data_IF_232687272949
#
_entry.id   IF_232687272949
#
_cell.length_a   1.000
_cell.length_b   1.000
_cell.length_c   1.000
_cell.angle_alpha   90.00
_cell.angle_beta   90.00
_cell.angle_gamma   90.00
#
_symmetry.space_group_name_H-M   'P 1'
#
loop_
_entity.id
_entity.type
_entity.pdbx_description
1 polymer ?
#
# COMPACT_ATOMS: atom_id res chain seq x y z
N UNK A 1 4.25 6.33 -7.17
CA UNK A 1 5.47 6.58 -7.90
C UNK A 1 6.50 6.13 -7.24
N UNK A 2 6.49 6.78 -5.49
CA UNK A 2 7.80 6.00 -4.51
C UNK A 2 7.25 4.41 -4.84
N UNK A 3 6.65 3.52 -4.84
CA UNK A 3 6.43 2.01 -4.60
C UNK A 3 6.96 1.83 -6.46
N UNK A 4 6.85 2.07 -7.24
CA UNK A 4 7.09 2.29 -8.68
C UNK A 4 8.83 2.11 -8.69
N UNK A 5 9.20 3.31 -8.02
CA UNK A 5 10.78 3.73 -8.25
C UNK A 5 11.37 2.47 -7.19
N UNK A 6 11.14 1.99 -6.72
CA UNK A 6 11.58 1.24 -5.95
C UNK A 6 11.87 -0.25 -6.72
N UNK A 7 11.51 -0.66 -7.82
CA UNK A 7 11.49 -1.39 -8.98
C UNK A 7 13.03 -1.36 -9.59
N UNK A 8 13.52 -0.21 -10.16
CA UNK A 8 14.55 -0.11 -10.43
C UNK A 8 15.65 1.45 -9.89
N UNK A 9 16.73 0.91 -8.74
CA UNK A 9 17.13 1.53 -7.90
C UNK A 9 18.30 2.62 -9.24
N UNK A 10 18.40 2.36 -10.54
CA UNK A 10 18.80 2.96 -11.69
C UNK A 10 18.49 4.10 -12.01
N UNK A 11 17.03 4.25 -12.16
CA UNK A 11 16.12 4.67 -12.55
C UNK A 11 15.22 5.19 -11.72
N UNK A 12 15.80 5.48 -10.47
CA UNK A 12 14.62 5.40 -9.44
C UNK A 12 14.04 7.13 -9.78
N UNK A 13 15.27 8.05 -10.06
CA UNK A 13 14.89 9.66 -10.38
C UNK A 13 13.64 9.55 -10.84
N UNK A 14 13.93 9.10 -12.25
CA UNK A 14 13.02 9.01 -13.30
C UNK A 14 11.05 9.61 -12.90
N UNK A 15 11.01 8.43 -11.62
CA UNK A 15 10.05 8.23 -11.32
C UNK A 15 9.18 9.77 -10.42
N UNK A 16 10.42 10.52 -9.58
CA UNK A 16 10.25 11.54 -8.94
C UNK A 16 8.80 12.98 -9.32
N UNK A 17 8.73 13.02 -10.19
CA UNK A 17 7.61 14.17 -10.95
C UNK A 17 6.46 13.21 -11.58
N UNK A 18 6.58 12.18 -11.36
CA UNK A 18 5.73 11.44 -12.03
C UNK A 18 4.38 11.10 -11.43
N UNK A 19 2.72 11.14 -12.23
CA UNK A 19 1.62 10.90 -11.86
C UNK A 19 1.31 9.33 -11.54
N UNK A 20 0.55 8.55 -10.78
CA UNK A 20 0.31 7.59 -10.31
C UNK A 20 0.24 6.60 -12.17
N UNK A 21 -0.14 7.08 -12.45
CA UNK A 21 -0.49 6.27 -14.31
C UNK A 21 0.74 6.26 -14.81
N UNK A 22 1.40 7.50 -15.11
CA UNK A 22 3.05 7.62 -15.52
C UNK A 22 3.79 6.30 -14.89
N UNK A 23 3.96 6.70 -13.86
CA UNK A 23 4.31 5.97 -13.01
C UNK A 23 4.25 4.11 -12.79
N UNK A 24 3.39 4.08 -13.17
CA UNK A 24 2.71 2.36 -13.82
C UNK A 24 3.03 2.19 -14.91
N UNK A 25 3.41 2.73 -15.63
CA UNK A 25 3.80 2.50 -17.10
C UNK A 25 5.38 2.32 -16.89
N UNK A 26 6.08 3.33 -16.47
CA UNK A 26 7.21 3.28 -16.44
C UNK A 26 7.66 2.16 -15.31
N UNK A 27 7.19 1.80 -14.50
CA UNK A 27 7.04 0.71 -13.77
C UNK A 27 6.90 -0.85 -14.50
N UNK A 28 6.60 -0.61 -15.56
CA UNK A 28 6.40 -2.10 -16.43
C UNK A 28 7.61 -1.69 -17.46
N UNK A 29 8.46 -0.87 -17.49
CA UNK A 29 9.31 -1.41 -18.76
C UNK A 29 10.79 -0.85 -17.92
N UNK A 30 10.60 -0.85 -16.64
CA UNK A 30 12.15 -0.96 -16.24
C UNK A 30 12.66 -2.16 -15.71
N UNK A 31 13.85 -2.72 -15.35
CA UNK A 31 14.36 -3.68 -15.17
C UNK A 31 13.91 -4.29 -13.75
N UNK A 32 13.65 -4.95 -12.86
CA UNK A 32 13.55 -5.30 -11.92
C UNK A 32 14.91 -5.67 -11.26
N UNK A 33 14.51 -5.42 -10.13
CA UNK A 33 16.00 -5.63 -8.82
C UNK A 33 15.60 -7.19 -8.76
N UNK A 34 16.58 -7.88 -8.31
CA UNK A 34 16.79 -8.96 -8.27
C UNK A 34 16.01 -9.56 -7.55
N UNK A 35 15.84 -8.59 -6.12
CA UNK A 35 15.03 -9.34 -4.85
C UNK A 35 13.46 -8.35 -4.43
N UNK A 36 13.20 -8.08 -5.98
CA UNK A 36 11.53 -7.70 -6.13
C UNK A 36 10.55 -8.78 -5.60
N UNK A 37 10.86 -9.73 -5.83
CA UNK A 37 9.46 -10.82 -5.57
C UNK A 37 9.67 -11.11 -3.92
N UNK A 38 11.17 -10.79 -3.21
CA UNK A 38 11.00 -11.22 -1.81
C UNK A 38 10.82 -9.46 -0.82
N UNK A 39 10.79 -8.49 -1.48
CA UNK A 39 10.49 -6.88 -1.00
C UNK A 39 9.88 -6.23 -1.44
N UNK A 40 9.14 -6.70 -2.60
CA UNK A 40 7.31 -6.03 -2.90
C UNK A 40 6.70 -5.74 -1.91
N UNK A 41 6.34 -6.79 -0.93
CA UNK A 41 5.60 -6.52 0.26
C UNK A 41 5.87 -6.24 1.07
N UNK A 42 6.90 -6.50 1.69
CA UNK A 42 7.71 -5.58 3.02
C UNK A 42 7.57 -3.81 2.46
N UNK A 43 7.67 -4.02 1.65
CA UNK A 43 7.92 -2.29 0.76
C UNK A 43 6.74 -1.50 0.41
N UNK A 44 6.09 -2.27 -0.34
CA UNK A 44 4.67 -1.57 -0.04
C UNK A 44 3.79 -1.21 1.50
N UNK A 45 4.26 -2.53 2.55
CA UNK A 45 3.52 -2.17 3.78
C UNK A 45 4.08 -0.90 4.49
N UNK A 46 5.36 -0.81 4.06
CA UNK A 46 6.42 0.46 5.13
C UNK A 46 5.61 1.99 4.34
N UNK A 47 5.51 1.63 2.33
CA UNK A 47 5.36 2.92 2.33
C UNK A 47 3.80 3.15 2.42
N UNK A 48 2.65 2.39 2.62
CA UNK A 48 1.32 2.44 2.98
C UNK A 48 1.85 2.86 4.45
N UNK A 49 2.40 3.07 5.68
CA UNK A 49 2.50 2.85 7.21
C UNK A 49 3.06 4.56 6.10
N UNK A 50 3.89 5.01 5.96
CA UNK A 50 4.15 6.12 5.81
C UNK A 50 2.44 7.31 5.84
N UNK A 51 1.86 6.95 4.33
CA UNK A 51 1.17 7.49 3.74
C UNK A 51 -0.33 7.69 4.80
N UNK A 52 -0.38 6.51 5.61
CA UNK A 52 -1.06 6.78 6.73
C UNK A 52 -0.82 7.43 8.39
N UNK A 53 0.21 7.78 8.23
CA UNK A 53 0.88 9.13 9.17
C UNK A 53 -0.33 10.27 9.04
N UNK A 54 -0.82 10.80 7.60
CA UNK A 54 -1.53 11.69 7.44
C UNK A 54 -2.72 11.48 8.46
N UNK A 55 -2.95 12.69 8.78
CA UNK A 55 -4.25 12.26 9.54
C UNK A 55 -5.64 12.04 9.23
N UNK A 56 -5.86 12.45 8.27
CA UNK A 56 -6.97 12.95 7.54
C UNK A 56 -7.20 11.34 6.70
N UNK A 57 -6.15 10.65 6.27
CA UNK A 57 -6.35 9.46 5.69
C UNK A 57 -6.16 8.27 6.54
N UNK A 58 -5.72 8.31 8.23
CA UNK A 58 -5.93 7.64 8.71
C UNK A 58 -7.06 7.42 9.02
N UNK A 59 -7.77 8.76 9.76
CA UNK A 59 -9.08 8.74 9.94
C UNK A 59 -10.32 7.69 9.01
N UNK A 60 -10.01 8.04 7.64
CA UNK A 60 -10.80 7.09 6.67
C UNK A 60 -10.41 6.40 6.82
N UNK A 61 -9.41 5.47 6.97
CA UNK A 61 -8.90 4.12 7.22
C UNK A 61 -9.74 3.59 8.35
N UNK A 62 -9.73 4.30 10.23
CA UNK A 62 -10.08 3.54 10.95
C UNK A 62 -11.54 3.52 10.78
N UNK A 63 -12.73 4.43 9.98
CA UNK A 63 -13.64 4.60 9.47
C UNK A 63 -14.81 3.73 9.03
N UNK A 64 -13.42 2.76 8.22
CA UNK A 64 -13.95 1.63 7.10
C UNK A 64 -14.64 0.46 8.47
N UNK A 65 -14.22 0.68 9.79
CA UNK A 65 -13.98 -0.56 10.78
C UNK A 65 -13.67 -1.72 10.42
N UNK A 66 -14.32 -2.41 10.43
CA UNK A 66 -14.09 -4.01 10.15
C UNK A 66 -14.81 -4.80 8.91
N UNK A 67 -14.80 -3.43 7.98
CA UNK A 67 -15.04 -3.85 6.87
C UNK A 67 -14.46 -4.72 5.62
N UNK A 68 -14.23 -5.71 5.00
CA UNK A 68 -13.32 -6.27 4.18
C UNK A 68 -13.10 -5.35 3.22
N UNK A 69 -11.62 -5.09 3.04
CA UNK A 69 -11.20 -3.66 2.00
C UNK A 69 -10.89 -4.84 0.81
N UNK A 70 -11.09 -4.49 -0.47
CA UNK A 70 -10.25 -4.91 -1.31
C UNK A 70 -10.24 -4.28 -2.82
N UNK A 71 -8.86 -4.33 -3.20
CA UNK A 71 -8.56 -3.34 -4.18
C UNK A 71 -9.60 -3.84 -5.82
N UNK A 72 -10.14 -3.18 -6.16
CA UNK A 72 -10.93 -3.91 -7.63
C UNK A 72 -10.22 -2.92 -8.50
N UNK A 73 -9.89 -3.76 -9.63
CA UNK A 73 -9.63 -3.11 -10.71
C UNK A 73 -10.02 -3.74 -11.82
N UNK A 74 -9.57 -2.82 -13.02
CA UNK A 74 -9.95 -3.33 -14.48
C UNK A 74 -8.89 -3.45 -15.75
N UNK A 75 -7.43 -3.56 -14.83
CA UNK A 75 -6.52 -3.82 -15.64
C UNK A 75 -5.32 -5.07 -15.59
N UNK A 76 -5.81 -5.87 -14.92
CA UNK A 76 -5.72 -7.68 -14.75
C UNK A 76 -4.58 -7.46 -13.57
N UNK A 77 -4.49 -6.67 -12.94
CA UNK A 77 -3.91 -7.00 -11.62
C UNK A 77 -4.86 -8.17 -10.57
N UNK A 78 -3.69 -9.25 -10.52
CA UNK A 78 -4.52 -10.32 -9.44
C UNK A 78 -3.81 -10.10 -8.06
N UNK A 79 -2.49 -9.46 -8.14
CA UNK A 79 -1.59 -9.68 -7.08
C UNK A 79 -2.14 -8.78 -6.24
N UNK A 80 -1.80 -7.41 -6.50
CA UNK A 80 -2.33 -6.55 -5.39
C UNK A 80 -3.34 -6.23 -5.41
N UNK A 81 -4.86 -6.60 -6.30
CA UNK A 81 -6.28 -6.63 -6.00
C UNK A 81 -6.63 -7.55 -6.36
N UNK A 82 -8.13 -7.75 -7.11
CA UNK A 82 -8.94 -8.32 -7.60
C UNK A 82 -9.32 -8.06 -9.28
N UNK A 83 -9.27 -9.21 -9.78
CA UNK A 83 -9.93 -8.47 -11.22
C UNK A 83 -10.67 -9.60 -11.59
N UNK A 84 -12.15 -9.27 -12.39
CA UNK A 84 -12.99 -10.02 -12.44
C UNK A 84 -13.31 -11.73 -11.32
N UNK A 85 -13.29 -10.74 -10.44
CA UNK A 85 -13.40 -12.00 -8.94
C UNK A 85 -12.67 -12.73 -8.71
N UNK A 86 -10.90 -12.88 -9.18
CA UNK A 86 -9.96 -13.33 -8.93
C UNK A 86 -9.36 -12.32 -8.59
N UNK A 87 -7.98 -12.81 -7.41
CA UNK A 87 -6.87 -12.11 -7.05
C UNK A 87 -6.75 -12.35 -5.52
N UNK A 88 -5.20 -11.96 -5.45
CA UNK A 88 -5.05 -12.03 -4.07
C UNK A 88 -5.30 -11.30 -2.75
N UNK A 89 -5.65 -9.86 -4.32
CA UNK A 89 -6.35 -8.67 -2.66
C UNK A 89 -5.04 -7.97 -1.82
N UNK A 90 -3.35 -8.14 -2.27
CA UNK A 90 -2.97 -8.02 -1.37
C UNK A 90 -2.86 -6.59 -0.53
N UNK A 91 -3.06 -5.62 -1.84
CA UNK A 91 -2.95 -4.71 -1.21
C UNK A 91 -3.66 -4.18 0.27
N UNK A 92 -5.21 -4.53 -0.12
CA UNK A 92 -6.50 -4.75 0.76
C UNK A 92 -6.02 -5.44 2.13
N UNK A 93 -5.44 -6.41 2.09
CA UNK A 93 -4.66 -7.54 2.90
C UNK A 93 -3.75 -6.40 3.61
N UNK A 94 -3.28 -5.62 3.20
CA UNK A 94 -2.38 -4.65 4.06
C UNK A 94 -2.77 -3.30 4.56
N UNK A 95 -3.86 -3.07 3.98
CA UNK A 95 -4.52 -2.24 4.75
C UNK A 95 -5.38 -2.32 5.73
N UNK A 96 -6.02 -3.54 5.57
CA UNK A 96 -6.85 -4.33 6.95
C UNK A 96 -5.95 -4.43 8.00
N UNK A 97 -4.37 -4.94 7.79
CA UNK A 97 -3.44 -5.05 8.78
C UNK A 97 -2.85 -3.54 9.39
N UNK A 98 -2.76 -2.82 8.17
CA UNK A 98 -2.47 -1.41 9.49
C UNK A 98 -3.55 -1.20 9.76
N UNK A 99 -4.84 -0.86 9.48
CA UNK A 99 -6.28 -0.79 9.89
C UNK A 99 -5.79 -1.24 11.54
N UNK A 100 -6.05 -2.51 11.57
CA UNK A 100 -6.38 -2.97 12.78
C UNK A 100 -4.57 -2.61 14.29
N UNK A 101 -3.56 -2.32 13.55
CA UNK A 101 -2.55 -1.75 14.42
C UNK A 101 -2.89 -0.37 14.62
N UNK A 102 -3.12 0.25 14.10
CA UNK A 102 -3.47 1.74 14.40
C UNK A 102 -4.87 1.41 15.16
N UNK A 103 -5.98 0.78 15.31
CA UNK A 103 -7.07 0.54 16.38
C UNK A 103 -6.31 -0.24 17.49
N UNK A 104 -5.55 -0.70 17.59
CA UNK A 104 -4.79 -1.27 18.56
C UNK A 104 -3.94 0.02 19.33
N UNK A 105 -3.36 0.42 18.67
CA UNK A 105 -1.94 1.92 18.94
C UNK A 105 -3.04 2.79 19.89
N UNK A 106 -4.76 3.37 19.14
CA UNK A 106 -5.27 4.01 19.84
C UNK A 106 -5.98 3.81 21.23
N UNK A 107 -6.51 2.37 21.24
CA UNK A 107 -6.98 1.74 22.68
C UNK A 107 -5.92 1.32 23.45
N UNK A 108 -4.44 1.59 23.03
CA UNK A 108 -3.42 1.42 24.25
C UNK A 108 -3.23 2.86 24.69
N UNK A 109 -3.43 4.00 23.70
CA UNK A 109 -3.73 5.59 24.27
C UNK A 109 -4.49 5.84 25.02
N UNK A 110 -5.91 6.00 24.76
CA UNK A 110 -6.73 6.00 25.57
C UNK A 110 -7.00 4.97 26.77
N UNK A 111 -6.52 3.58 26.73
CA UNK A 111 -6.42 3.04 28.34
C UNK A 111 -5.01 3.77 28.87
N UNK A 112 -4.41 4.02 28.54
CA UNK A 112 -3.30 5.12 29.17
C UNK A 112 -3.61 6.39 29.64
N UNK A 113 -4.55 7.57 29.00
CA UNK A 113 -5.10 8.63 29.53
C UNK A 113 -6.42 8.30 30.31
N UNK A 114 -7.00 6.94 30.17
CA UNK A 114 -8.30 6.88 31.62
C UNK A 114 -7.88 5.90 33.00
N UNK A 115 -6.55 6.50 33.20
CA UNK A 115 -6.04 5.40 34.29
C UNK A 115 -5.52 6.96 35.06
#
# INVERSE_FOLDING_TARGET
AAFQSFKDEKRQKEFEKLDGVAAKKLGRKVNLRKDWEQKKDSLMYELLKIKFTNAELKQKLIETGDVVLVEINYWGDKYWGVFKGQGKNQLGNLLMKIREELKKLGFNLVAKEGV
#
